data_IF_617353023972
#
_entry.id   IF_617353023972
#
_cell.length_a   1.000
_cell.length_b   1.000
_cell.length_c   1.000
_cell.angle_alpha   90.00
_cell.angle_beta   90.00
_cell.angle_gamma   90.00
#
_symmetry.space_group_name_H-M   'P 1'
#
loop_
_entity.id
_entity.type
_entity.pdbx_description
1 polymer ?
#
# COMPACT_ATOMS: atom_id res chain seq x y z
N UNK A 1 18.17 7.78 -7.33
CA UNK A 1 17.22 8.06 -6.63
C UNK A 1 16.17 8.46 -7.60
N UNK A 2 15.67 8.66 -9.07
CA UNK A 2 14.85 8.99 -9.69
C UNK A 2 14.02 7.47 -9.72
N UNK A 3 14.79 6.90 -10.07
CA UNK A 3 13.84 5.32 -10.51
C UNK A 3 13.46 5.03 -9.08
N UNK A 4 13.43 4.60 -7.89
CA UNK A 4 12.78 4.98 -6.69
C UNK A 4 11.69 5.25 -6.37
N UNK A 5 11.64 6.63 -6.93
CA UNK A 5 10.29 7.52 -7.02
C UNK A 5 8.78 7.12 -8.17
N UNK A 6 9.62 6.62 -9.24
CA UNK A 6 9.18 6.25 -10.50
C UNK A 6 8.01 4.78 -10.17
N UNK A 7 9.10 4.13 -8.93
CA UNK A 7 8.34 2.96 -8.74
C UNK A 7 7.38 3.11 -7.55
N UNK A 8 7.98 3.94 -6.55
CA UNK A 8 6.54 4.10 -5.54
C UNK A 8 5.28 5.14 -6.10
N UNK A 9 5.30 5.55 -7.14
CA UNK A 9 4.92 6.12 -7.82
C UNK A 9 3.70 5.52 -8.63
N UNK A 10 4.01 3.92 -9.17
CA UNK A 10 3.61 3.41 -9.56
C UNK A 10 2.99 2.50 -8.78
N UNK A 11 3.34 2.01 -7.98
CA UNK A 11 2.52 1.19 -6.47
C UNK A 11 1.43 2.03 -6.42
N UNK A 12 1.55 3.45 -5.93
CA UNK A 12 0.04 4.30 -5.64
C UNK A 12 -0.71 4.35 -6.58
N UNK A 13 -0.26 4.20 -8.15
CA UNK A 13 -1.78 4.19 -8.85
C UNK A 13 -1.84 3.34 -9.06
N UNK A 14 -1.30 2.23 -8.50
CA UNK A 14 -1.75 0.97 -9.03
C UNK A 14 -3.24 0.47 -7.67
N UNK A 15 -2.50 0.61 -6.49
CA UNK A 15 -3.64 0.54 -5.65
C UNK A 15 -4.74 2.01 -6.07
N UNK A 16 -4.28 3.00 -6.54
CA UNK A 16 -5.86 3.90 -7.03
C UNK A 16 -6.59 2.97 -7.59
N UNK A 17 -6.19 2.55 -8.73
CA UNK A 17 -6.94 1.69 -9.50
C UNK A 17 -7.24 0.69 -9.28
N UNK A 18 -6.79 0.14 -8.43
CA UNK A 18 -7.33 -1.64 -7.80
C UNK A 18 -8.47 -1.09 -6.66
N UNK A 19 -8.48 -0.04 -5.75
CA UNK A 19 -9.30 0.44 -5.51
C UNK A 19 -10.76 0.81 -6.11
N UNK A 20 -10.42 1.71 -7.63
CA UNK A 20 -11.68 2.07 -8.27
C UNK A 20 -12.04 0.37 -8.83
N UNK A 21 -11.95 0.03 -9.60
CA UNK A 21 -11.96 -1.65 -9.71
C UNK A 21 -12.65 -2.30 -9.00
N UNK A 22 -12.55 -2.14 -7.37
CA UNK A 22 -13.17 -2.50 -6.75
C UNK A 22 -12.50 -4.32 -6.18
N UNK A 23 -11.41 -4.26 -6.90
CA UNK A 23 -10.31 -5.17 -7.03
C UNK A 23 -9.75 -5.63 -5.34
N UNK A 24 -10.51 -6.04 -4.14
CA UNK A 24 -10.08 -5.54 -3.61
C UNK A 24 -8.90 -6.77 -3.04
N UNK A 25 -8.77 -8.12 -3.41
CA UNK A 25 -7.64 -8.74 -3.67
C UNK A 25 -6.71 -8.29 -4.19
N UNK A 26 -6.63 -7.79 -5.04
CA UNK A 26 -5.44 -7.13 -6.31
C UNK A 26 -4.87 -5.63 -4.82
N UNK A 27 -5.80 -5.16 -4.35
CA UNK A 27 -5.30 -4.37 -3.00
C UNK A 27 -4.74 -4.87 -1.54
N UNK A 28 -5.07 -6.03 -1.16
CA UNK A 28 -4.62 -6.71 -0.64
C UNK A 28 -3.16 -7.23 -0.68
N UNK A 29 -2.83 -7.41 -2.17
CA UNK A 29 -1.42 -7.94 -2.41
C UNK A 29 -0.36 -6.87 -2.10
N UNK A 30 -1.26 -5.33 -2.86
CA UNK A 30 0.00 -4.45 -3.00
C UNK A 30 0.11 -3.62 -1.51
N UNK A 31 -1.00 -3.39 -0.53
CA UNK A 31 -0.41 -2.60 0.50
C UNK A 31 0.34 -3.28 1.44
N UNK A 32 1.01 -4.33 1.75
CA UNK A 32 2.15 -5.16 2.22
C UNK A 32 3.94 -4.50 1.75
N UNK A 33 3.57 -4.27 0.45
CA UNK A 33 5.00 -3.81 -0.79
C UNK A 33 4.87 -2.19 0.22
N UNK A 34 3.66 -1.56 0.09
CA UNK A 34 3.48 -0.36 0.37
C UNK A 34 3.98 0.11 1.74
N UNK A 35 3.38 -0.59 2.44
CA UNK A 35 3.67 -0.64 3.87
C UNK A 35 5.83 -0.83 4.19
N UNK A 36 6.25 -2.01 3.44
CA UNK A 36 7.53 -2.64 3.70
C UNK A 36 8.16 -1.38 2.91
N UNK A 37 7.85 -0.09 2.44
CA UNK A 37 8.76 0.81 1.60
C UNK A 37 8.81 1.61 2.12
N UNK A 38 7.66 2.53 2.99
CA UNK A 38 7.57 3.30 4.24
C UNK A 38 8.45 2.73 5.35
N UNK A 39 8.43 1.24 5.87
CA UNK A 39 9.36 1.09 6.83
C UNK A 39 10.46 1.16 6.62
N UNK A 40 11.39 0.54 5.42
CA UNK A 40 12.42 0.67 5.27
C UNK A 40 13.14 2.66 4.66
N UNK A 41 12.42 3.07 4.35
CA UNK A 41 12.61 4.58 4.36
C UNK A 41 12.52 5.81 5.48
N UNK A 42 12.29 4.98 6.59
CA UNK A 42 12.07 5.56 7.94
C UNK A 42 10.59 6.14 8.33
N UNK A 43 9.80 5.97 7.72
CA UNK A 43 8.01 6.76 7.77
C UNK A 43 7.33 5.42 8.43
N UNK A 44 7.90 5.03 9.70
CA UNK A 44 7.17 4.17 10.85
C UNK A 44 5.73 4.63 11.12
N UNK A 45 5.29 5.32 11.23
CA UNK A 45 3.75 6.18 11.41
C UNK A 45 2.56 5.67 9.91
N UNK A 46 3.47 5.52 9.27
CA UNK A 46 2.59 5.14 7.54
C UNK A 46 2.84 3.65 7.85
N UNK A 47 4.12 2.97 7.97
CA UNK A 47 3.85 1.30 7.83
C UNK A 47 3.03 0.83 8.72
N UNK A 48 2.67 1.70 10.07
CA UNK A 48 1.49 1.26 11.38
C UNK A 48 0.58 1.38 11.01
N UNK A 49 0.25 2.67 10.04
CA UNK A 49 -0.93 3.31 9.70
C UNK A 49 -1.68 2.23 8.55
N UNK A 50 -0.60 1.63 7.46
CA UNK A 50 -0.82 0.49 6.31
C UNK A 50 -1.49 -0.84 7.26
N UNK A 51 -0.83 -0.78 8.08
CA UNK A 51 -1.06 -2.73 8.98
C UNK A 51 -2.37 -2.38 9.15
N UNK A 52 -2.75 -1.13 10.03
CA UNK A 52 -3.89 -1.05 10.58
C UNK A 52 -5.11 -1.01 9.75
N UNK A 53 -4.93 -0.61 8.82
CA UNK A 53 -6.02 -0.22 7.43
C UNK A 53 -6.59 -1.91 6.66
N UNK A 54 -5.05 -2.49 6.89
CA UNK A 54 -5.49 -3.95 6.52
C UNK A 54 -6.39 -4.93 7.37
N UNK A 55 -5.35 -5.13 8.59
CA UNK A 55 -6.29 -5.71 10.06
C UNK A 55 -7.67 -4.82 9.73
N UNK A 56 -8.18 -3.67 9.85
CA UNK A 56 -9.99 -3.43 9.57
C UNK A 56 -10.77 -3.94 8.66
N UNK A 57 -9.56 -3.70 6.77
CA UNK A 57 -10.54 -4.07 5.96
C UNK A 57 -10.90 -5.98 6.52
N UNK A 58 -9.87 -6.64 7.00
CA UNK A 58 -10.62 -8.15 7.00
C UNK A 58 -11.25 -7.87 8.04
N UNK A 59 -11.78 -6.96 8.61
CA UNK A 59 -13.05 -7.31 9.93
C UNK A 59 -14.15 -6.60 9.18
N UNK A 60 -14.33 -5.78 8.08
CA UNK A 60 -15.36 -5.21 7.29
C UNK A 60 -15.64 -6.10 6.14
N UNK A 61 -14.68 -7.30 5.97
CA UNK A 61 -15.41 -8.20 4.93
C UNK A 61 -15.42 -9.56 5.98
#
# INVERSE_FOLDING_TARGET
>A
NTHLLIHDLLYVTEVTCAISDSNFGWVEDILPNLAMMFCGAGGKNYCTEILHFMHNMKKVW
#
